data_IF_478454418921
#
_entry.id   IF_478454418921
#
_cell.length_a   1.000
_cell.length_b   1.000
_cell.length_c   1.000
_cell.angle_alpha   90.00
_cell.angle_beta   90.00
_cell.angle_gamma   90.00
#
_symmetry.space_group_name_H-M   'P 1'
#
loop_
_entity.id
_entity.type
_entity.pdbx_description
1 polymer ?
#
# COMPACT_ATOMS: atom_id res chain seq x y z
N UNK A 1 12.23 8.58 24.77
CA UNK A 1 12.44 7.86 23.84
C UNK A 1 10.87 7.24 23.07
N UNK A 2 10.14 7.77 22.67
CA UNK A 2 9.56 7.40 22.47
C UNK A 2 8.64 6.02 22.36
N UNK A 3 7.47 5.55 22.85
CA UNK A 3 7.38 4.28 23.10
C UNK A 3 7.35 3.05 21.81
N UNK A 4 7.82 2.25 21.54
CA UNK A 4 8.43 1.20 20.91
C UNK A 4 6.72 0.01 21.44
N UNK A 5 5.58 0.80 21.19
CA UNK A 5 4.70 0.44 20.67
C UNK A 5 4.35 -0.31 19.57
N UNK A 6 5.02 -1.76 19.01
CA UNK A 6 5.01 -1.58 17.92
C UNK A 6 3.29 -1.72 17.32
N UNK A 7 2.56 -0.60 16.55
CA UNK A 7 1.40 -0.34 16.09
C UNK A 7 1.60 -1.54 15.40
N UNK A 8 0.66 -2.57 15.09
CA UNK A 8 0.38 -3.62 14.24
C UNK A 8 -0.19 -3.02 13.20
N UNK A 9 0.52 -2.40 12.21
CA UNK A 9 0.27 -1.73 10.60
C UNK A 9 -0.30 -2.55 9.77
N UNK A 10 -1.27 -2.14 9.23
CA UNK A 10 -2.19 -3.25 8.46
C UNK A 10 -1.28 -3.33 7.23
N UNK A 11 -0.98 -2.40 6.65
CA UNK A 11 0.13 -2.41 5.42
C UNK A 11 1.72 -2.23 5.92
N UNK A 12 2.56 -2.72 5.11
CA UNK A 12 3.64 -2.19 5.08
C UNK A 12 4.29 -1.05 3.94
N UNK A 13 4.01 -0.96 3.39
CA UNK A 13 4.14 0.27 2.19
C UNK A 13 2.64 0.49 1.70
N UNK A 14 2.55 2.34 1.75
CA UNK A 14 1.19 2.77 0.73
C UNK A 14 2.02 3.43 -0.52
N UNK A 15 0.93 2.95 -1.89
CA UNK A 15 1.80 3.48 -3.07
C UNK A 15 1.03 4.21 -3.63
N UNK A 16 1.82 5.01 -3.92
CA UNK A 16 0.90 6.59 -4.65
C UNK A 16 1.66 6.54 -6.23
N UNK A 17 0.52 6.71 -7.73
CA UNK A 17 1.34 6.36 -8.94
C UNK A 17 0.53 7.47 -9.64
N UNK A 18 0.99 7.85 -10.55
CA UNK A 18 -0.07 8.29 -11.99
C UNK A 18 -1.33 7.56 -12.68
N UNK A 19 -2.30 7.44 -12.67
CA UNK A 19 -3.22 6.25 -13.62
C UNK A 19 -2.72 6.13 -15.01
N UNK A 20 -1.68 7.40 -15.34
CA UNK A 20 -0.76 6.85 -16.88
C UNK A 20 -0.20 5.11 -16.87
N UNK A 21 0.36 5.01 -15.02
CA UNK A 21 1.06 4.07 -14.74
C UNK A 21 0.15 2.73 -14.53
N UNK A 22 -1.16 2.77 -14.09
CA UNK A 22 -1.88 1.14 -13.49
C UNK A 22 -1.73 0.46 -14.16
N UNK A 23 -1.47 -0.06 -15.37
CA UNK A 23 -1.15 -1.08 -16.21
C UNK A 23 -0.02 -2.05 -15.66
N UNK A 24 1.15 -0.90 -15.53
CA UNK A 24 2.12 -1.39 -15.08
C UNK A 24 2.35 -1.45 -13.53
N UNK A 25 1.42 -0.60 -12.77
CA UNK A 25 1.14 -1.30 -11.26
C UNK A 25 1.02 -2.56 -11.24
N UNK A 26 -0.03 -2.84 -12.03
CA UNK A 26 -1.48 -3.51 -11.54
C UNK A 26 -0.50 -5.11 -11.97
N UNK A 27 0.28 -4.74 -13.56
CA UNK A 27 0.67 -5.83 -13.78
C UNK A 27 2.10 -6.48 -13.33
N UNK A 28 3.27 -5.63 -12.99
CA UNK A 28 4.42 -5.75 -12.62
C UNK A 28 4.80 -5.33 -11.10
N UNK A 29 4.46 -4.07 -10.37
CA UNK A 29 5.04 -3.42 -9.13
C UNK A 29 4.17 -4.67 -8.05
N UNK A 30 3.17 -4.74 -8.49
CA UNK A 30 1.74 -5.64 -7.61
C UNK A 30 2.17 -6.71 -7.26
N UNK A 31 2.30 -8.12 -8.08
CA UNK A 31 2.93 -9.40 -7.92
C UNK A 31 4.02 -9.41 -7.86
N UNK A 32 5.00 -8.45 -7.69
CA UNK A 32 6.45 -8.71 -7.39
C UNK A 32 6.29 -8.37 -6.03
N UNK A 33 5.88 -7.45 -5.71
CA UNK A 33 6.17 -7.41 -3.89
C UNK A 33 4.93 -7.88 -3.06
N UNK A 34 3.70 -8.18 -3.56
CA UNK A 34 2.32 -8.74 -2.52
C UNK A 34 3.27 -10.46 -2.65
N UNK A 35 3.74 -10.78 -3.83
CA UNK A 35 3.99 -11.81 -4.00
C UNK A 35 5.45 -12.33 -3.25
N UNK A 36 6.06 -11.47 -2.60
CA UNK A 36 7.38 -11.32 -1.63
C UNK A 36 6.54 -11.29 0.21
N UNK A 37 5.51 -11.09 0.28
CA UNK A 37 5.00 -11.27 1.09
C UNK A 37 4.68 -9.42 1.83
N UNK A 38 4.97 -8.62 1.19
CA UNK A 38 4.63 -7.49 1.42
C UNK A 38 2.75 -7.19 0.96
N UNK A 39 2.52 -6.39 2.28
CA UNK A 39 1.06 -6.30 2.67
C UNK A 39 0.42 -4.43 2.14
N UNK A 40 0.40 -4.56 0.85
CA UNK A 40 0.07 -2.74 0.51
C UNK A 40 -1.04 -1.84 -0.11
N UNK A 41 -0.92 -1.06 0.66
CA UNK A 41 -2.59 0.01 0.41
C UNK A 41 -2.59 1.22 -0.67
N UNK A 42 -3.26 0.94 -1.15
CA UNK A 42 -3.08 1.53 -2.74
C UNK A 42 -4.32 2.51 -2.91
N UNK A 43 -3.93 3.79 -2.96
CA UNK A 43 -5.06 4.48 -3.25
C UNK A 43 -6.60 4.61 -3.84
N UNK A 44 -6.45 3.55 -5.10
CA UNK A 44 -7.85 3.59 -5.77
C UNK A 44 -8.48 2.10 -5.18
N UNK A 45 -7.55 1.35 -4.44
CA UNK A 45 -8.32 0.21 -3.99
C UNK A 45 -8.64 -0.11 -2.63
N UNK A 46 -7.83 1.08 -1.25
CA UNK A 46 -8.03 0.67 0.10
C UNK A 46 -8.39 1.85 0.78
N UNK A 47 -8.96 3.06 0.08
CA UNK A 47 -9.16 3.95 0.80
C UNK A 47 -10.73 4.10 0.74
N UNK A 48 -10.62 4.42 2.23
CA UNK A 48 -12.00 4.06 3.06
C UNK A 48 -12.23 5.76 3.15
N UNK A 49 -13.58 5.82 2.71
CA UNK A 49 -14.22 7.61 2.06
C UNK A 49 -14.65 7.77 3.59
N UNK A 50 -14.06 8.90 4.30
CA UNK A 50 -14.74 9.19 5.92
C UNK A 50 -13.33 8.73 6.52
N UNK A 51 -12.15 8.35 6.22
CA UNK A 51 -10.81 8.22 6.71
C UNK A 51 -10.08 8.60 5.98
N UNK A 52 -8.80 9.18 7.12
CA UNK A 52 -7.64 9.79 6.49
C UNK A 52 -6.86 8.55 6.47
N UNK A 53 -5.98 8.79 5.22
CA UNK A 53 -4.78 7.58 5.05
C UNK A 53 -2.94 8.15 5.86
#
# INVERSE_FOLDING_TARGET
RLKDQKEEYKYDAFISYNSADEDWVMEQLLPNLEGSSFQLCLHHRDFELGRDI
#
